data_IF_426702885388
#
_entry.id   IF_426702885388
#
_cell.length_a   1.000
_cell.length_b   1.000
_cell.length_c   1.000
_cell.angle_alpha   90.00
_cell.angle_beta   90.00
_cell.angle_gamma   90.00
#
_symmetry.space_group_name_H-M   'P 1'
#
loop_
_entity.id
_entity.type
_entity.pdbx_description
1 polymer ?
#
# COMPACT_ATOMS: atom_id res chain seq x y z
N UNK A 1 27.07 0.53 -21.44
CA UNK A 1 27.32 -0.07 -20.15
C UNK A 1 28.79 -0.02 -19.73
N UNK A 2 29.14 0.55 -18.50
CA UNK A 2 30.60 0.83 -17.89
C UNK A 2 31.72 -0.20 -17.79
N UNK A 3 31.03 -1.58 -18.10
CA UNK A 3 32.20 -2.16 -17.88
C UNK A 3 32.58 -3.04 -16.84
N UNK A 4 31.49 -2.12 -15.50
CA UNK A 4 31.54 -2.62 -14.38
C UNK A 4 30.67 -3.82 -13.59
N UNK A 5 31.36 -5.30 -13.19
CA UNK A 5 30.66 -6.25 -13.17
C UNK A 5 29.03 -6.36 -11.94
N UNK A 6 29.22 -5.02 -11.12
CA UNK A 6 28.36 -4.86 -9.71
C UNK A 6 27.18 -4.06 -10.77
N UNK A 7 27.35 -3.07 -11.76
CA UNK A 7 26.05 -2.55 -12.59
C UNK A 7 25.54 -3.67 -13.57
N UNK A 8 25.88 -4.46 -14.17
CA UNK A 8 25.34 -5.86 -14.89
C UNK A 8 24.81 -6.69 -13.64
N UNK A 9 25.62 -7.03 -12.65
CA UNK A 9 24.92 -7.48 -10.99
C UNK A 9 23.41 -6.87 -10.66
N UNK A 10 24.12 -5.90 -10.34
CA UNK A 10 22.79 -4.61 -9.95
C UNK A 10 21.61 -5.01 -10.94
N UNK A 11 21.88 -4.84 -11.97
CA UNK A 11 20.86 -4.56 -13.02
C UNK A 11 19.30 -5.90 -13.59
N UNK A 12 20.33 -7.05 -12.39
CA UNK A 12 19.40 -8.16 -12.79
C UNK A 12 18.05 -8.25 -11.36
N UNK A 13 18.35 -7.28 -10.46
CA UNK A 13 17.88 -6.43 -8.91
C UNK A 13 16.59 -5.71 -9.51
N UNK A 14 15.51 -5.74 -8.61
CA UNK A 14 14.50 -3.89 -8.66
C UNK A 14 15.39 -3.54 -8.51
N UNK A 15 15.09 -2.43 -8.88
CA UNK A 15 16.14 -1.10 -8.93
C UNK A 15 14.91 0.09 -8.26
N UNK A 16 15.42 -0.07 -6.89
CA UNK A 16 14.57 1.01 -6.13
C UNK A 16 14.33 2.41 -6.45
N UNK A 17 15.34 3.09 -6.94
CA UNK A 17 15.45 4.08 -7.03
C UNK A 17 14.60 4.58 -7.94
N UNK A 18 13.57 3.94 -8.56
CA UNK A 18 12.76 4.35 -9.78
C UNK A 18 10.95 4.60 -8.95
N UNK A 19 11.36 4.10 -7.68
CA UNK A 19 10.64 4.86 -6.49
C UNK A 19 10.96 6.11 -6.10
N UNK A 20 9.61 6.91 -6.24
CA UNK A 20 9.66 8.74 -6.54
C UNK A 20 10.12 8.69 -5.11
N UNK A 21 11.22 9.66 -4.00
CA UNK A 21 11.53 9.99 -3.00
C UNK A 21 10.01 10.11 -1.88
N UNK A 22 9.07 11.20 -2.88
CA UNK A 22 8.25 11.48 -1.75
C UNK A 22 7.26 10.63 -1.39
N UNK A 23 6.95 9.03 -2.36
CA UNK A 23 6.00 8.30 -2.06
C UNK A 23 6.88 7.47 -0.76
N UNK A 24 8.24 7.04 -0.32
CA UNK A 24 8.84 6.84 0.15
C UNK A 24 8.69 7.91 1.76
N UNK A 25 8.93 9.13 1.80
CA UNK A 25 8.45 10.09 2.51
C UNK A 25 7.10 9.99 3.41
N UNK A 26 5.82 10.07 2.37
CA UNK A 26 4.70 9.67 2.62
C UNK A 26 4.29 8.40 3.67
N UNK A 27 4.83 6.99 3.06
CA UNK A 27 5.13 5.89 3.38
C UNK A 27 5.53 5.91 4.83
N UNK A 28 6.91 6.47 5.08
CA UNK A 28 7.31 6.49 5.66
C UNK A 28 6.87 7.31 7.39
N UNK A 29 6.29 8.36 6.88
CA UNK A 29 5.75 9.37 8.05
C UNK A 29 4.21 8.43 8.57
N UNK A 30 3.60 7.43 7.51
CA UNK A 30 2.59 6.77 7.70
C UNK A 30 3.20 5.63 8.95
N UNK A 31 4.40 5.16 8.57
CA UNK A 31 4.27 3.82 9.12
C UNK A 31 5.13 4.25 10.87
N UNK A 32 5.77 5.84 10.92
CA UNK A 32 6.06 5.87 12.08
C UNK A 32 4.95 6.28 13.10
N UNK A 33 3.94 7.34 12.18
CA UNK A 33 2.26 7.20 12.88
C UNK A 33 2.09 5.86 13.48
N UNK A 34 2.02 5.08 13.21
CA UNK A 34 1.23 3.83 13.72
C UNK A 34 3.02 2.86 15.05
N UNK A 35 3.93 3.29 14.38
CA UNK A 35 4.60 2.76 15.37
C UNK A 35 4.87 3.17 16.86
N UNK A 36 4.68 4.49 16.77
CA UNK A 36 4.32 5.74 18.16
C UNK A 36 3.07 5.14 18.90
N UNK A 37 1.71 4.44 17.99
CA UNK A 37 1.20 3.77 18.62
C UNK A 37 1.20 2.49 19.07
N UNK A 38 1.76 1.88 18.17
CA UNK A 38 2.13 0.05 18.40
C UNK A 38 3.34 -0.37 17.96
N UNK A 39 4.35 0.26 18.57
CA UNK A 39 5.29 -0.40 18.57
C UNK A 39 5.97 -0.06 16.37
N UNK A 40 7.42 0.01 16.27
CA UNK A 40 7.75 -0.69 14.42
C UNK A 40 7.52 -2.41 14.38
N UNK A 41 7.15 -2.63 13.64
CA UNK A 41 6.73 -3.67 12.99
C UNK A 41 6.00 -5.10 13.73
N UNK A 42 5.11 -4.13 14.59
CA UNK A 42 4.24 -5.20 14.99
C UNK A 42 3.79 -6.23 14.33
N UNK A 43 3.19 -6.00 13.31
CA UNK A 43 2.47 -6.74 12.37
C UNK A 43 2.79 -7.99 12.10
N UNK A 44 4.14 -8.09 12.54
CA UNK A 44 5.01 -8.99 12.00
C UNK A 44 4.99 -10.42 13.07
N UNK A 45 4.78 -9.56 14.83
CA UNK A 45 4.12 -10.67 16.13
C UNK A 45 2.90 -11.01 15.77
N UNK A 46 2.55 -10.01 15.84
CA UNK A 46 0.77 -10.47 15.95
C UNK A 46 -0.39 -10.18 14.59
N UNK A 47 -0.86 -11.27 14.54
CA UNK A 47 -1.75 -11.13 13.49
C UNK A 47 -2.65 -9.63 12.99
N UNK A 48 -2.73 -10.05 11.61
CA UNK A 48 -3.01 -8.95 10.56
C UNK A 48 -4.06 -9.69 9.49
N UNK A 49 -5.05 -8.55 9.88
CA UNK A 49 -6.45 -9.43 9.35
C UNK A 49 -6.49 -8.35 7.75
N UNK A 50 -6.56 -9.06 6.53
CA UNK A 50 -6.65 -8.71 5.37
C UNK A 50 -7.54 -7.93 4.95
N UNK A 51 -8.79 -7.90 5.52
CA UNK A 51 -10.51 -7.04 4.99
C UNK A 51 -10.12 -5.99 5.87
N UNK A 52 -9.55 -5.71 7.23
CA UNK A 52 -9.41 -4.61 7.57
C UNK A 52 -8.78 -3.37 7.33
N UNK A 53 -7.45 -4.18 6.87
CA UNK A 53 -6.45 -3.51 6.00
C UNK A 53 -6.49 -2.97 5.07
N UNK A 54 -7.67 -3.74 3.96
CA UNK A 54 -8.23 -3.54 3.01
C UNK A 54 -9.30 -2.27 3.48
N UNK A 55 -9.92 -2.43 3.89
CA UNK A 55 -11.22 -1.19 4.21
C UNK A 55 -10.76 -0.11 4.59
N UNK A 56 -9.44 -0.27 5.36
CA UNK A 56 -8.91 1.01 5.62
C UNK A 56 -8.18 1.68 4.84
N UNK A 57 -7.29 1.01 4.17
CA UNK A 57 -7.34 1.79 2.92
C UNK A 57 -7.87 1.95 1.71
N UNK A 58 -9.55 1.76 1.69
CA UNK A 58 -10.25 2.36 0.76
C UNK A 58 -10.64 3.55 1.20
N UNK A 59 -10.98 3.57 2.98
CA UNK A 59 -11.36 4.50 3.41
C UNK A 59 -10.26 5.88 3.21
N UNK A 60 -9.57 5.30 3.35
CA UNK A 60 -8.43 6.94 3.16
C UNK A 60 -8.29 7.21 1.77
N UNK A 61 -8.23 6.25 0.40
CA UNK A 61 -8.65 6.43 -0.75
C UNK A 61 -9.74 7.28 -1.06
N UNK A 62 -11.05 6.87 -0.73
CA UNK A 62 -12.29 7.58 -0.28
C UNK A 62 -12.04 9.46 -0.20
N UNK A 63 -11.48 8.90 0.94
CA UNK A 63 -11.39 10.59 1.32
C UNK A 63 -10.55 11.80 0.92
N UNK A 64 -9.52 10.98 0.14
CA UNK A 64 -8.26 11.43 -0.97
C UNK A 64 -9.18 11.91 -1.85
N UNK A 65 -9.82 11.09 -2.57
CA UNK A 65 -10.88 11.01 -3.76
C UNK A 65 -11.90 12.43 -3.88
N UNK A 66 -12.38 12.75 -1.82
CA UNK A 66 -13.67 13.92 -1.76
C UNK A 66 -12.87 14.83 -1.81
N UNK A 67 -11.24 14.75 -1.61
CA UNK A 67 -10.39 16.47 -1.61
C UNK A 67 -9.62 16.34 -0.38
N UNK A 68 -9.84 15.44 0.36
CA UNK A 68 -9.20 15.56 1.75
C UNK A 68 -7.47 15.10 1.59
N UNK A 69 -6.61 15.87 1.55
CA UNK A 69 -5.37 15.58 1.27
C UNK A 69 -4.94 14.77 3.00
N UNK A 70 -5.10 15.23 4.11
CA UNK A 70 -4.58 14.59 5.32
C UNK A 70 -5.76 14.43 6.30
N UNK A 71 -4.92 12.91 7.19
CA UNK A 71 -5.91 12.38 7.73
C UNK A 71 -6.32 13.00 8.90
N UNK A 72 -7.42 13.01 9.68
CA UNK A 72 -7.55 13.09 11.26
C UNK A 72 -6.86 11.96 12.33
N UNK A 73 -6.57 10.74 11.74
CA UNK A 73 -6.14 9.26 12.55
C UNK A 73 -5.07 9.94 12.67
N UNK A 74 -4.29 10.74 12.95
CA UNK A 74 -2.88 11.22 13.44
C UNK A 74 -2.95 11.48 15.08
N UNK A 75 -1.67 11.08 15.82
CA UNK A 75 -1.54 11.16 16.72
C UNK A 75 -1.30 12.98 17.16
N UNK A 76 -1.68 13.43 17.82
CA UNK A 76 -2.18 14.69 18.54
C UNK A 76 -0.91 15.55 18.33
N UNK A 77 0.07 14.89 18.86
CA UNK A 77 1.51 15.69 18.55
C UNK A 77 1.73 16.09 17.11
N UNK A 78 1.35 15.55 16.40
CA UNK A 78 2.42 15.47 15.30
C UNK A 78 1.49 15.78 13.92
N UNK A 79 2.27 16.12 12.78
CA UNK A 79 1.93 16.56 11.64
C UNK A 79 0.98 15.43 10.61
N UNK A 80 -0.23 16.49 10.17
CA UNK A 80 -0.77 15.30 9.70
C UNK A 80 -0.47 14.55 8.89
N UNK A 81 -0.73 13.10 9.13
CA UNK A 81 -0.17 12.33 7.79
C UNK A 81 -1.25 12.33 6.53
N UNK A 82 -0.32 12.15 5.34
CA UNK A 82 -1.48 12.01 4.08
C UNK A 82 -1.93 10.89 3.97
N UNK A 83 -3.68 11.56 3.26
CA UNK A 83 -4.26 9.67 3.15
C UNK A 83 -3.72 9.21 2.20
N UNK A 84 -2.91 9.02 1.20
CA UNK A 84 -1.97 8.20 0.48
C UNK A 84 -1.03 7.47 0.94
N UNK A 85 -0.41 8.42 2.05
CA UNK A 85 0.61 7.56 3.10
C UNK A 85 0.19 6.47 3.79
N UNK A 86 -1.38 6.59 4.02
CA UNK A 86 -2.04 5.46 5.11
C UNK A 86 -2.17 4.29 4.23
N UNK A 87 -2.89 4.81 2.91
CA UNK A 87 -3.15 3.68 1.91
C UNK A 87 -2.01 3.47 1.44
N UNK A 88 -0.46 3.66 1.23
CA UNK A 88 0.94 3.33 1.21
C UNK A 88 1.19 1.87 2.24
N UNK A 89 0.99 2.80 3.98
CA UNK A 89 1.50 1.71 4.68
C UNK A 89 0.19 0.46 4.62
N UNK A 90 -1.06 0.55 4.70
CA UNK A 90 -1.38 -0.43 4.85
C UNK A 90 -1.64 -1.71 3.59
N UNK A 91 -0.98 -1.20 2.48
CA UNK A 91 -0.30 -1.84 1.51
C UNK A 91 0.86 -2.59 2.07
N UNK A 92 2.04 -2.31 2.35
CA UNK A 92 3.03 -2.27 2.91
C UNK A 92 2.93 -2.96 4.47
N UNK A 93 2.14 -3.21 4.92
CA UNK A 93 2.06 -4.48 6.23
C UNK A 93 1.19 -5.43 5.82
N UNK A 94 0.48 -5.28 5.10
CA UNK A 94 -0.41 -6.87 4.45
C UNK A 94 0.51 -7.59 3.42
N UNK A 95 1.35 -6.68 2.85
CA UNK A 95 2.60 -7.72 1.88
C UNK A 95 3.53 -8.32 2.66
N UNK A 96 4.39 -7.62 3.74
CA UNK A 96 5.11 -7.94 4.90
C UNK A 96 4.37 -8.94 5.73
N UNK A 97 3.57 -8.78 6.50
CA UNK A 97 2.39 -9.77 7.18
C UNK A 97 2.60 -10.97 6.23
N UNK A 98 2.62 -10.91 4.68
CA UNK A 98 2.33 -11.78 4.14
C UNK A 98 3.34 -12.86 4.29
N UNK A 99 4.30 -12.03 3.98
CA UNK A 99 5.62 -12.81 3.86
C UNK A 99 6.26 -13.38 4.56
N UNK A 100 5.79 -12.91 6.15
CA UNK A 100 6.34 -12.78 7.20
C UNK A 100 5.49 -14.16 8.12
N UNK A 101 4.29 -14.62 7.18
CA UNK A 101 3.70 -16.05 7.90
C UNK A 101 2.20 -15.49 8.82
N UNK A 102 2.51 -13.61 9.15
CA UNK A 102 1.29 -13.40 10.54
C UNK A 102 0.01 -12.82 9.62
N UNK A 103 0.27 -13.06 8.71
CA UNK A 103 -1.24 -12.57 7.77
C UNK A 103 -2.47 -13.88 7.96
N UNK A 104 -3.76 -13.11 8.35
CA UNK A 104 -4.50 -13.44 8.41
C UNK A 104 -5.98 -13.47 7.22
N UNK A 105 -5.37 -14.23 6.38
CA UNK A 105 -6.31 -14.24 5.14
C UNK A 105 -8.00 -14.62 5.21
N UNK A 106 -8.45 -13.07 5.16
CA UNK A 106 -10.13 -13.92 5.63
C UNK A 106 -10.87 -12.60 4.73
N UNK A 107 -10.13 -12.94 3.36
CA UNK A 107 -10.82 -12.40 2.09
C UNK A 107 -11.78 -13.59 1.90
N UNK A 108 -12.60 -13.20 1.25
CA UNK A 108 -13.63 -14.19 0.64
C UNK A 108 -13.41 -15.64 -0.07
N UNK A 109 -13.63 -16.55 0.19
CA UNK A 109 -13.30 -17.66 -0.06
C UNK A 109 -13.53 -17.98 -1.39
N UNK A 110 -14.63 -17.54 -2.21
CA UNK A 110 -14.78 -17.83 -3.94
C UNK A 110 -14.42 -16.36 -4.57
N UNK A 111 -13.40 -16.64 -5.76
CA UNK A 111 -12.59 -15.61 -6.00
C UNK A 111 -14.03 -14.66 -6.66
N UNK A 112 -13.65 -13.34 -6.84
CA UNK A 112 -14.59 -11.92 -7.72
C UNK A 112 -14.15 -12.32 -9.06
N UNK A 113 -15.10 -11.77 -10.34
CA UNK A 113 -14.78 -11.41 -11.86
C UNK A 113 -14.13 -10.05 -11.95
N UNK A 114 -13.74 -9.10 -10.73
CA UNK A 114 -13.70 -8.15 -11.11
C UNK A 114 -12.66 -7.51 -12.40
N UNK A 115 -11.78 -8.56 -12.33
CA UNK A 115 -10.43 -8.21 -13.63
C UNK A 115 -11.13 -8.03 -14.94
N UNK A 116 -12.05 -9.22 -14.95
CA UNK A 116 -13.07 -9.65 -16.25
C UNK A 116 -14.16 -8.34 -16.26
N UNK A 117 -14.33 -7.94 -15.86
CA UNK A 117 -15.56 -6.76 -15.21
C UNK A 117 -14.97 -5.67 -16.13
N UNK A 118 -14.00 -5.38 -15.41
CA UNK A 118 -13.33 -4.14 -16.06
C UNK A 118 -12.93 -4.55 -17.59
N UNK A 119 -12.33 -5.60 -18.26
CA UNK A 119 -12.11 -5.31 -19.55
C UNK A 119 -13.56 -5.54 -20.33
N UNK A 120 -14.19 -6.07 -19.59
CA UNK A 120 -15.90 -5.94 -20.62
C UNK A 120 -15.92 -5.05 -21.33
N UNK A 121 -16.17 -3.97 -19.90
CA UNK A 121 -16.79 -2.39 -20.07
C UNK A 121 -15.40 -1.74 -21.38
N UNK A 122 -14.26 -1.90 -21.04
CA UNK A 122 -13.51 -1.47 -21.85
C UNK A 122 -13.80 -1.73 -23.57
N UNK A 123 -13.51 -2.96 -23.26
CA UNK A 123 -14.10 -3.41 -24.53
C UNK A 123 -15.33 -3.07 -25.28
N UNK A 124 -16.22 -3.23 -24.96
CA UNK A 124 -17.91 -2.65 -24.82
C UNK A 124 -17.61 -0.73 -25.20
N UNK A 125 -16.70 -0.88 -24.67
CA UNK A 125 -16.68 1.53 -24.82
C UNK A 125 -16.15 1.75 -26.28
N UNK A 126 -14.86 0.68 -26.30
CA UNK A 126 -14.50 0.96 -27.99
C UNK A 126 -15.14 0.88 -28.83
N UNK A 127 -15.83 -0.44 -29.27
CA UNK A 127 -17.12 -1.09 -30.16
C UNK A 127 -18.31 0.29 -29.94
N UNK A 128 -18.72 0.93 -29.22
CA UNK A 128 -19.59 2.05 -28.93
C UNK A 128 -19.18 3.76 -29.33
N UNK A 129 -17.49 3.60 -29.93
CA UNK A 129 -17.18 4.97 -30.58
C UNK A 129 -16.50 4.71 -32.14
#
# INVERSE_FOLDING_TARGET
MDGNPKTAMGAQKPDLSVVPPSALLHLATAMMNGARKYGPYNWRDDPVSTRVYVAAAMRHLASYLDGEDYSADTVEAEEPVHHLGHVMACCAIVLDAWHAGTLLDNRPKVPGRTGELIETYRTTKKLAA
#
